data_IF_037014623160
#
_entry.id   IF_037014623160
#
_cell.length_a   1.000
_cell.length_b   1.000
_cell.length_c   1.000
_cell.angle_alpha   90.00
_cell.angle_beta   90.00
_cell.angle_gamma   90.00
#
_symmetry.space_group_name_H-M   'P 1'
#
loop_
_entity.id
_entity.type
_entity.pdbx_description
1 polymer ?
#
# COMPACT_ATOMS: atom_id res chain seq x y z
N UNK A 1 -16.83 14.82 -1.74
CA UNK A 1 -15.47 15.43 -2.17
C UNK A 1 -14.69 15.56 -1.10
N UNK A 2 -15.01 16.08 -0.15
CA UNK A 2 -14.37 16.00 1.35
C UNK A 2 -13.63 15.11 1.73
N UNK A 3 -14.24 14.04 2.20
CA UNK A 3 -13.28 13.22 2.80
C UNK A 3 -12.33 12.44 2.04
N UNK A 4 -12.50 12.51 0.72
CA UNK A 4 -11.03 12.43 -0.64
C UNK A 4 -9.76 13.04 -0.51
N UNK A 5 -10.10 14.43 -0.14
CA UNK A 5 -9.23 15.56 0.16
C UNK A 5 -8.42 15.36 1.41
N UNK A 6 -9.27 15.30 2.59
CA UNK A 6 -8.69 14.45 3.60
C UNK A 6 -8.16 13.52 3.73
N UNK A 7 -8.18 12.30 3.29
CA UNK A 7 -7.32 11.00 3.02
C UNK A 7 -5.97 11.46 2.10
N UNK A 8 -5.95 12.31 1.26
CA UNK A 8 -4.73 12.51 0.75
C UNK A 8 -3.77 13.52 1.54
N UNK A 9 -4.75 14.34 2.45
CA UNK A 9 -4.04 15.44 3.20
C UNK A 9 -3.03 14.72 4.13
N UNK A 10 -3.85 13.23 5.05
CA UNK A 10 -2.96 12.74 5.91
C UNK A 10 -1.95 11.47 5.08
N UNK A 11 -2.08 10.90 3.68
CA UNK A 11 -0.86 10.52 2.86
C UNK A 11 0.13 11.40 3.19
N UNK A 12 0.14 12.65 2.98
CA UNK A 12 0.88 13.56 2.25
C UNK A 12 1.93 13.84 3.59
N UNK A 13 1.24 13.99 4.91
CA UNK A 13 1.62 14.19 5.86
C UNK A 13 2.51 13.07 6.29
N UNK A 14 1.95 11.86 6.23
CA UNK A 14 2.32 10.31 6.08
C UNK A 14 4.14 10.33 6.07
N UNK A 15 3.77 10.93 4.67
CA UNK A 15 4.94 10.62 3.52
C UNK A 15 6.38 11.72 4.27
N UNK A 16 5.75 12.92 4.46
CA UNK A 16 6.41 13.98 5.28
C UNK A 16 7.23 13.44 6.03
N UNK A 17 6.86 12.65 6.78
CA UNK A 17 7.49 11.62 7.92
C UNK A 17 8.14 10.75 7.52
N UNK A 18 8.65 9.98 6.34
CA UNK A 18 9.02 9.05 5.98
C UNK A 18 7.95 7.97 5.96
N UNK A 19 7.24 7.90 6.06
CA UNK A 19 5.96 7.03 6.62
C UNK A 19 5.69 6.68 5.13
N UNK A 20 5.66 5.79 4.33
CA UNK A 20 5.18 5.14 3.02
C UNK A 20 3.55 4.26 3.28
N UNK A 21 2.59 5.42 2.65
CA UNK A 21 1.17 5.12 2.58
C UNK A 21 0.82 4.94 1.41
N UNK A 22 0.30 4.23 1.07
CA UNK A 22 -1.21 4.05 0.04
C UNK A 22 -2.57 3.95 -0.08
N UNK A 23 -2.70 4.99 -0.47
CA UNK A 23 -4.73 4.55 -0.27
C UNK A 23 -5.28 3.85 -2.08
N UNK A 24 -5.92 2.62 -1.05
CA UNK A 24 -6.74 1.71 -1.85
C UNK A 24 -8.24 2.19 -2.46
N UNK A 25 -8.43 1.62 -3.50
CA UNK A 25 -9.69 2.26 -3.86
C UNK A 25 -11.16 0.81 -3.70
N UNK A 26 -10.27 -0.19 -3.52
CA UNK A 26 -11.17 -1.41 -3.18
C UNK A 26 -9.92 -2.75 -2.31
N UNK A 27 -11.38 -3.43 -1.76
CA UNK A 27 -11.27 -4.35 -0.21
C UNK A 27 -9.95 -5.37 -0.94
N UNK A 28 -10.37 -5.99 -2.16
CA UNK A 28 -9.20 -6.37 -3.11
C UNK A 28 -7.74 -6.22 -3.00
N UNK A 29 -7.40 -4.61 -3.39
CA UNK A 29 -6.43 -4.41 -3.35
C UNK A 29 -6.12 -4.00 -1.86
N UNK A 30 -6.56 -3.54 -1.19
CA UNK A 30 -5.91 -3.79 0.17
C UNK A 30 -5.55 -5.03 0.31
N UNK A 31 -6.55 -5.62 0.53
CA UNK A 31 -5.83 -7.69 1.23
C UNK A 31 -4.60 -7.82 -0.02
N UNK A 32 -4.41 -7.37 -1.12
CA UNK A 32 -3.31 -7.19 -1.44
C UNK A 32 -1.84 -6.75 -1.07
N UNK A 33 -2.28 -5.56 -0.78
CA UNK A 33 -1.48 -5.28 -0.41
C UNK A 33 -0.94 -5.24 1.72
N UNK A 34 -1.74 -5.83 2.25
CA UNK A 34 -1.37 -6.51 3.37
C UNK A 34 -1.17 -8.15 3.28
N UNK A 35 -0.81 -8.70 1.91
CA UNK A 35 -0.38 -10.23 2.11
C UNK A 35 1.08 -10.03 1.97
N UNK A 36 1.35 -10.92 2.76
CA UNK A 36 2.89 -11.01 3.23
C UNK A 36 4.03 -11.05 1.96
N UNK A 37 4.76 -10.59 1.49
CA UNK A 37 5.67 -11.00 0.62
C UNK A 37 6.02 -12.77 0.00
N UNK A 38 5.48 -13.15 -1.09
CA UNK A 38 5.44 -14.50 -1.23
C UNK A 38 6.90 -14.53 -1.41
N UNK A 39 7.64 -15.76 -0.35
CA UNK A 39 8.92 -16.17 -0.83
C UNK A 39 9.11 -16.07 -2.44
N UNK A 40 10.21 -15.61 -2.70
CA UNK A 40 10.45 -16.06 -4.26
C UNK A 40 10.76 -17.45 -4.01
N UNK A 41 9.75 -18.22 -4.84
CA UNK A 41 10.84 -19.84 -4.84
C UNK A 41 12.07 -19.47 -6.48
N UNK A 42 13.14 -19.71 -5.43
CA UNK A 42 14.37 -19.78 -6.22
C UNK A 42 14.16 -20.84 -6.88
N UNK A 43 13.98 -20.37 -8.98
CA UNK A 43 13.63 -21.08 -9.51
C UNK A 43 15.20 -22.10 -9.65
N UNK A 44 15.30 -23.51 -9.15
CA UNK A 44 15.78 -23.81 -9.14
C UNK A 44 16.43 -24.04 -10.53
N UNK A 45 17.62 -23.69 -11.04
CA UNK A 45 17.84 -23.61 -12.66
C UNK A 45 18.14 -25.30 -12.61
N UNK A 46 17.66 -25.82 -13.86
CA UNK A 46 18.16 -27.24 -13.82
C UNK A 46 19.72 -27.24 -14.35
#
# INVERSE_FOLDING_TARGET
>A
MAKNVDVRNIVSNLSKLGIQAKITKSRVELIKALALPQPVQAQSQQ
#
